data_IF_837184562683
#
_entry.id   IF_837184562683
#
_cell.length_a   1.000
_cell.length_b   1.000
_cell.length_c   1.000
_cell.angle_alpha   90.00
_cell.angle_beta   90.00
_cell.angle_gamma   90.00
#
_symmetry.space_group_name_H-M   'P 1'
#
loop_
_entity.id
_entity.type
_entity.pdbx_description
1 polymer ?
#
# COMPACT_ATOMS: atom_id res chain seq x y z
N UNK A 1 29.61 50.59 -20.27
CA UNK A 1 28.74 50.18 -18.70
C UNK A 1 27.38 50.70 -18.85
N UNK A 2 26.71 50.23 -19.73
CA UNK A 2 25.10 50.58 -19.69
C UNK A 2 24.67 49.40 -18.77
N UNK A 3 23.44 49.70 -17.97
CA UNK A 3 22.41 49.08 -17.46
C UNK A 3 21.15 48.99 -18.17
N UNK A 4 20.30 47.75 -18.49
CA UNK A 4 19.46 47.42 -19.27
C UNK A 4 18.49 47.36 -18.11
N UNK A 5 17.50 47.84 -18.45
CA UNK A 5 16.30 48.15 -17.16
C UNK A 5 15.31 46.75 -18.05
N UNK A 6 14.96 45.81 -17.62
CA UNK A 6 13.96 44.93 -18.02
C UNK A 6 12.97 45.05 -16.80
N UNK A 7 11.54 46.18 -17.74
CA UNK A 7 10.24 46.15 -17.69
C UNK A 7 9.50 44.75 -17.62
N UNK A 8 8.80 44.86 -16.15
CA UNK A 8 8.15 43.66 -15.83
C UNK A 8 6.77 43.98 -16.32
N UNK A 9 6.48 43.40 -17.55
CA UNK A 9 4.80 42.99 -18.00
C UNK A 9 4.17 42.48 -16.87
N UNK A 10 3.37 43.24 -15.83
CA UNK A 10 1.83 42.21 -15.27
C UNK A 10 1.18 42.39 -16.27
N UNK A 11 0.97 40.57 -16.81
CA UNK A 11 -0.63 40.63 -17.54
C UNK A 11 -1.73 39.85 -16.18
N UNK A 12 -2.37 40.87 -16.16
CA UNK A 12 -3.53 40.54 -15.94
C UNK A 12 -4.79 40.68 -16.17
N UNK A 13 -4.73 38.81 -16.07
CA UNK A 13 -5.81 38.40 -17.28
C UNK A 13 -6.84 37.75 -16.18
N UNK A 14 -6.93 37.68 -14.83
CA UNK A 14 -7.95 37.93 -13.88
C UNK A 14 -9.13 38.20 -13.74
N UNK A 15 -9.78 38.97 -14.96
CA UNK A 15 -11.08 39.57 -14.82
C UNK A 15 -11.41 39.64 -16.24
N UNK A 16 -12.03 38.77 -17.12
CA UNK A 16 -12.49 38.58 -17.53
C UNK A 16 -13.92 37.70 -16.97
N UNK A 17 -15.65 37.97 -17.71
CA UNK A 17 -16.29 37.15 -17.78
C UNK A 17 -16.42 35.55 -17.70
N UNK A 18 -15.38 35.06 -18.87
CA UNK A 18 -14.95 34.03 -19.23
C UNK A 18 -14.05 33.08 -18.36
N UNK A 19 -13.27 33.53 -17.49
CA UNK A 19 -12.53 33.49 -16.47
C UNK A 19 -13.27 32.72 -15.33
N UNK A 20 -14.37 33.69 -15.09
CA UNK A 20 -15.44 33.48 -13.92
C UNK A 20 -16.02 31.83 -14.27
N UNK A 21 -16.71 31.89 -15.68
CA UNK A 21 -17.71 31.17 -15.85
C UNK A 21 -17.12 29.38 -16.21
N UNK A 22 -15.43 29.36 -15.90
CA UNK A 22 -15.14 28.13 -16.29
C UNK A 22 -14.48 28.10 -14.83
N UNK A 23 -14.37 28.79 -13.68
CA UNK A 23 -14.11 28.50 -12.46
C UNK A 23 -15.57 27.11 -11.94
N UNK A 24 -16.83 27.28 -12.61
CA UNK A 24 -17.63 26.54 -11.67
C UNK A 24 -18.06 25.05 -12.42
N UNK A 25 -17.22 24.80 -12.99
CA UNK A 25 -16.93 23.24 -13.59
C UNK A 25 -15.63 22.80 -12.94
N UNK A 26 -15.99 23.17 -11.64
CA UNK A 26 -14.71 21.93 -10.76
C UNK A 26 -15.54 20.67 -11.02
N UNK A 27 -15.18 19.74 -11.46
CA UNK A 27 -15.43 18.31 -12.14
C UNK A 27 -14.80 18.06 -10.54
N UNK A 28 -15.71 17.35 -9.33
CA UNK A 28 -15.71 17.04 -8.54
C UNK A 28 -14.71 15.54 -8.71
N UNK A 29 -13.32 15.56 -8.33
CA UNK A 29 -12.59 14.55 -8.03
C UNK A 29 -13.51 13.23 -7.56
N UNK A 30 -13.62 12.27 -8.69
CA UNK A 30 -13.96 10.89 -8.35
C UNK A 30 -13.44 10.82 -7.31
N UNK A 31 -14.14 10.46 -6.19
CA UNK A 31 -13.71 9.85 -4.62
C UNK A 31 -13.55 8.36 -5.21
N UNK A 32 -12.53 7.49 -4.74
CA UNK A 32 -12.36 6.06 -4.76
C UNK A 32 -12.86 5.61 -3.30
N UNK A 33 -13.90 4.96 -3.24
CA UNK A 33 -14.14 3.99 -1.58
C UNK A 33 -13.06 3.67 -2.01
N UNK A 34 -12.27 3.08 -1.16
CA UNK A 34 -10.73 1.87 -0.92
C UNK A 34 -11.49 0.96 0.03
N UNK A 35 -11.42 -0.27 0.66
CA UNK A 35 -11.62 -0.92 1.48
C UNK A 35 -10.06 -1.67 1.52
N UNK A 36 -9.30 -1.44 2.53
CA UNK A 36 -8.17 -2.21 2.96
C UNK A 36 -8.59 -3.43 3.75
N UNK A 37 -8.08 -4.16 3.52
CA UNK A 37 -8.73 -6.26 3.87
C UNK A 37 -7.79 -5.60 5.62
N UNK A 38 -7.90 -4.98 6.26
CA UNK A 38 -6.88 -5.07 7.56
C UNK A 38 -7.12 -3.69 8.29
N UNK A 39 -6.93 -3.65 9.51
CA UNK A 39 -7.17 -2.96 10.60
C UNK A 39 -5.22 -1.94 11.13
N UNK A 40 -4.58 -2.52 10.68
CA UNK A 40 -2.92 -2.36 10.84
C UNK A 40 -3.08 -0.61 10.25
N UNK A 41 -2.76 0.01 10.68
CA UNK A 41 -2.06 1.34 10.70
C UNK A 41 -0.83 1.42 9.18
N UNK A 42 -0.26 0.75 9.61
CA UNK A 42 1.30 1.09 8.75
C UNK A 42 1.20 0.52 7.08
N UNK A 43 -0.42 -0.75 7.40
CA UNK A 43 -0.93 -1.81 6.06
C UNK A 43 -1.61 -0.10 5.52
N UNK A 44 -3.03 0.10 6.27
CA UNK A 44 -3.52 1.25 5.99
C UNK A 44 -2.70 2.37 5.26
N UNK A 45 -1.53 3.05 5.73
CA UNK A 45 -1.08 4.39 5.29
C UNK A 45 0.25 4.02 4.18
N UNK A 46 0.25 2.57 3.87
CA UNK A 46 0.77 2.45 2.50
C UNK A 46 -0.13 1.98 1.65
N UNK A 47 -1.45 1.69 2.08
CA UNK A 47 -2.28 1.81 0.71
C UNK A 47 -2.79 3.23 0.59
N UNK A 48 -2.98 4.23 1.44
CA UNK A 48 -3.59 5.43 1.30
C UNK A 48 -2.43 6.24 0.52
N UNK A 49 -0.98 6.18 0.94
CA UNK A 49 0.05 6.54 -0.37
C UNK A 49 -0.11 6.26 -1.71
N UNK A 50 0.18 4.67 -2.42
CA UNK A 50 0.02 3.95 -2.89
C UNK A 50 -1.40 4.46 -3.94
N UNK A 51 -2.35 4.77 -3.57
CA UNK A 51 -3.63 5.10 -4.30
C UNK A 51 -3.70 6.84 -4.51
N UNK A 52 -2.96 7.15 -3.22
CA UNK A 52 -2.63 9.15 -3.71
C UNK A 52 -1.82 9.27 -4.91
N UNK A 53 -0.55 8.35 -4.76
CA UNK A 53 0.42 8.54 -6.35
C UNK A 53 0.01 7.97 -7.33
N UNK A 54 -0.96 7.22 -7.26
CA UNK A 54 -1.38 6.82 -8.52
C UNK A 54 -2.77 7.45 -8.73
N UNK A 55 -3.67 7.73 -8.29
CA UNK A 55 -5.15 8.48 -8.34
C UNK A 55 -4.81 9.92 -8.23
N UNK A 56 -3.83 10.12 -8.26
CA UNK A 56 -4.27 11.90 -6.96
C UNK A 56 -4.40 12.06 -5.99
N UNK A 57 -3.79 13.02 -5.36
CA UNK A 57 -4.05 13.14 -3.95
C UNK A 57 -5.47 13.80 -2.99
N UNK A 58 -6.31 12.86 -2.38
CA UNK A 58 -7.54 12.96 -2.07
C UNK A 58 -8.63 12.52 -2.70
N UNK A 59 -8.01 11.71 -3.81
CA UNK A 59 -9.00 10.92 -4.83
C UNK A 59 -9.61 10.04 -3.94
N UNK A 60 -9.16 9.27 -3.09
CA UNK A 60 -9.48 7.89 -2.21
C UNK A 60 -9.92 8.32 -0.83
N UNK A 61 -10.62 7.54 -0.44
CA UNK A 61 -11.03 7.10 1.22
C UNK A 61 -10.66 6.09 1.62
N UNK A 62 -9.89 5.96 2.38
CA UNK A 62 -9.35 4.12 2.24
C UNK A 62 -10.31 3.81 4.02
N UNK A 63 -11.32 2.93 3.72
CA UNK A 63 -11.90 2.18 4.83
C UNK A 63 -11.14 0.95 5.46
N UNK A 64 -10.74 0.59 6.67
CA UNK A 64 -10.29 -0.51 6.80
C UNK A 64 -11.09 -1.65 7.69
N UNK A 65 -10.77 -2.54 7.09
CA UNK A 65 -11.83 -3.32 7.68
C UNK A 65 -11.05 -5.04 8.01
N UNK A 66 -11.63 -5.66 9.44
CA UNK A 66 -11.18 -6.86 9.66
C UNK A 66 -11.77 -7.64 9.09
N UNK A 67 -10.89 -8.27 8.79
CA UNK A 67 -11.33 -10.25 7.79
C UNK A 67 -9.91 -11.07 8.01
N UNK A 68 -10.73 -12.26 7.67
CA UNK A 68 -9.75 -13.45 8.09
C UNK A 68 -9.32 -13.70 7.09
N UNK A 69 -7.85 -14.54 6.79
CA UNK A 69 -6.90 -14.88 5.48
C UNK A 69 -7.01 -15.90 5.48
N UNK A 70 -7.68 -17.16 6.00
CA UNK A 70 -8.03 -18.43 5.85
C UNK A 70 -7.04 -18.81 6.05
N UNK A 71 -5.77 -18.64 6.24
CA UNK A 71 -4.23 -18.76 6.17
C UNK A 71 -4.05 -19.06 7.80
N UNK A 72 -2.60 -19.75 7.64
CA UNK A 72 -1.46 -19.40 9.43
C UNK A 72 -1.47 -18.16 9.53
N UNK A 73 -1.19 -17.53 10.67
CA UNK A 73 -1.20 -16.27 11.21
C UNK A 73 0.45 -15.68 10.78
N UNK A 74 1.70 -16.89 10.83
CA UNK A 74 2.40 -16.80 9.62
C UNK A 74 2.23 -18.19 8.48
N UNK A 75 2.70 -17.44 7.62
CA UNK A 75 2.31 -18.23 6.29
C UNK A 75 4.11 -18.83 5.59
N UNK A 76 4.34 -19.61 5.49
CA UNK A 76 5.32 -20.03 5.40
C UNK A 76 5.66 -20.79 4.11
N UNK A 77 4.71 -20.27 3.10
CA UNK A 77 5.23 -20.37 1.78
C UNK A 77 4.89 -18.97 0.92
N UNK A 78 5.43 -18.93 -0.30
CA UNK A 78 4.34 -17.88 -1.10
C UNK A 78 3.14 -17.91 -1.33
N UNK A 79 2.71 -19.33 -1.71
CA UNK A 79 1.65 -19.58 -2.35
C UNK A 79 0.21 -19.92 -1.36
N UNK A 80 0.98 -20.18 0.22
CA UNK A 80 -0.19 -19.83 0.83
C UNK A 80 -0.13 -18.17 1.65
N UNK A 81 0.41 -17.35 1.36
CA UNK A 81 0.35 -16.04 1.43
C UNK A 81 -0.05 -15.14 0.73
N UNK A 82 -0.39 -15.75 -0.52
CA UNK A 82 -0.59 -15.39 -1.70
C UNK A 82 -2.17 -15.56 -1.81
N UNK A 83 -2.51 -17.06 -1.33
CA UNK A 83 -3.76 -17.58 -1.11
C UNK A 83 -4.62 -16.44 -0.29
N UNK A 84 -4.03 -16.52 1.15
CA UNK A 84 -4.09 -15.32 1.81
C UNK A 84 -4.84 -14.24 1.90
N UNK A 85 -3.56 -13.69 1.18
CA UNK A 85 -4.04 -11.99 0.34
C UNK A 85 -5.27 -12.40 -0.22
N UNK A 86 -5.65 -13.19 -0.75
CA UNK A 86 -6.87 -13.24 -2.29
C UNK A 86 -8.04 -13.47 -0.84
N UNK A 87 -7.89 -14.47 -0.15
CA UNK A 87 -9.00 -14.72 0.74
C UNK A 87 -8.98 -13.31 1.23
N UNK A 88 -8.18 -12.50 2.13
CA UNK A 88 -9.35 -11.31 2.77
C UNK A 88 -9.42 -10.51 1.27
N UNK A 89 -9.12 -10.14 0.57
CA UNK A 89 -10.14 -9.18 -0.52
C UNK A 89 -11.48 -9.93 -0.71
N UNK A 90 -11.55 -11.24 -1.00
CA UNK A 90 -12.74 -11.92 -1.07
C UNK A 90 -13.74 -12.04 0.18
N UNK A 91 -13.26 -11.37 1.35
CA UNK A 91 -13.87 -11.30 2.72
C UNK A 91 -14.07 -9.88 2.69
N UNK A 92 -13.08 -9.29 2.16
CA UNK A 92 -13.35 -7.31 2.48
C UNK A 92 -14.62 -7.37 1.63
N UNK A 93 -14.56 -7.76 0.02
CA UNK A 93 -15.85 -7.60 -0.90
C UNK A 93 -17.21 -8.34 -0.36
N UNK A 94 -17.25 -9.50 0.64
CA UNK A 94 -18.54 -9.38 1.52
C UNK A 94 -18.76 -8.86 2.06
N UNK A 95 -18.02 -7.92 3.17
CA UNK A 95 -18.32 -6.87 4.29
C UNK A 95 -18.58 -5.66 3.22
N UNK A 96 -18.13 -5.29 2.22
CA UNK A 96 -17.72 -4.06 1.55
C UNK A 96 -18.71 -4.41 -0.20
N UNK A 97 -18.96 -4.73 -0.61
CA UNK A 97 -19.58 -4.78 -1.94
C UNK A 97 -19.95 -3.45 -2.62
N UNK A 98 -19.62 -2.79 -2.51
CA UNK A 98 -19.99 -1.38 -3.16
C UNK A 98 -19.09 -0.55 -3.21
N UNK A 99 -17.46 -0.86 -2.65
CA UNK A 99 -16.34 -0.14 -2.75
C UNK A 99 -16.16 -0.29 -4.25
N UNK A 100 -15.29 0.92 -4.56
CA UNK A 100 -14.81 1.14 -6.03
C UNK A 100 -13.29 0.15 -6.04
N UNK A 101 -12.82 -0.10 -4.77
CA UNK A 101 -11.02 -1.12 -4.48
C UNK A 101 -11.50 -1.85 -3.19
N UNK A 102 -10.73 -3.31 -3.39
CA UNK A 102 -10.27 -3.76 -2.36
C UNK A 102 -9.30 -4.35 -2.48
N UNK A 103 -8.23 -4.18 -1.35
CA UNK A 103 -6.83 -3.80 -0.98
C UNK A 103 -6.66 -4.98 0.07
N UNK A 104 -5.36 -6.28 0.05
CA UNK A 104 -5.00 -6.34 0.93
C UNK A 104 -3.36 -7.14 0.79
N UNK A 105 -2.97 -6.93 1.77
CA UNK A 105 -1.32 -7.34 2.46
C UNK A 105 -1.29 -7.83 3.09
N UNK A 106 -0.45 -9.27 2.93
CA UNK A 106 -0.67 -10.83 3.38
C UNK A 106 1.44 -10.83 3.30
N UNK A 107 1.74 -10.43 4.59
CA UNK A 107 3.38 -11.25 4.84
C UNK A 107 3.54 -12.53 5.21
N UNK A 108 4.61 -13.05 4.56
CA UNK A 108 4.58 -14.36 4.64
C UNK A 108 6.14 -15.08 4.76
N UNK A 109 6.76 -15.88 4.96
CA UNK A 109 7.65 -16.69 4.89
C UNK A 109 8.66 -17.75 4.00
N UNK A 110 9.24 -17.75 3.01
CA UNK A 110 9.41 -18.85 2.52
C UNK A 110 10.85 -19.35 2.62
N UNK A 111 11.23 -20.54 2.52
CA UNK A 111 12.46 -20.70 3.24
C UNK A 111 13.69 -19.61 4.27
N UNK A 112 14.23 -19.07 4.07
CA UNK A 112 14.58 -18.10 4.71
C UNK A 112 14.49 -16.57 4.70
N UNK A 113 13.31 -16.39 3.76
CA UNK A 113 13.14 -15.02 2.97
C UNK A 113 12.09 -14.56 3.21
N UNK A 114 11.96 -13.36 4.41
CA UNK A 114 10.75 -12.32 4.25
C UNK A 114 10.17 -11.68 3.31
N UNK A 115 9.06 -11.69 2.99
CA UNK A 115 7.79 -10.82 1.73
C UNK A 115 6.73 -10.47 2.46
N UNK A 116 6.33 -10.04 1.25
CA UNK A 116 4.36 -9.86 1.79
C UNK A 116 4.11 -9.93 -0.33
N UNK A 117 2.29 -10.67 -0.28
CA UNK A 117 1.64 -10.11 -1.54
C UNK A 117 0.72 -9.44 -1.22
N UNK A 118 0.45 -8.53 -2.29
CA UNK A 118 -0.23 -7.31 -2.45
C UNK A 118 -1.28 -8.29 -3.52
N UNK A 119 -2.59 -7.83 -3.04
CA UNK A 119 -3.87 -7.86 -4.18
C UNK A 119 -4.54 -7.07 -3.89
N UNK A 120 -4.84 -6.39 -5.46
CA UNK A 120 -5.88 -5.21 -5.50
C UNK A 120 -7.08 -5.85 -6.99
N UNK A 121 -8.04 -5.40 -6.00
CA UNK A 121 -8.95 -5.56 -6.75
C UNK A 121 -10.23 -4.56 -6.69
N UNK A 122 -10.71 -4.58 -8.31
CA UNK A 122 -11.96 -3.47 -8.43
C UNK A 122 -13.14 -4.82 -9.17
N UNK A 123 -14.03 -4.34 -9.69
CA UNK A 123 -15.65 -5.09 -9.94
C UNK A 123 -14.86 -5.86 -11.61
N UNK A 124 -14.06 -5.61 -11.77
CA UNK A 124 -13.43 -6.23 -13.35
C UNK A 124 -12.52 -7.22 -13.83
N UNK A 125 -11.46 -6.34 -12.34
CA UNK A 125 -10.58 -7.39 -12.79
C UNK A 125 -9.17 -7.12 -11.57
N UNK A 126 -8.41 -7.86 -11.24
CA UNK A 126 -7.36 -7.87 -10.21
C UNK A 126 -5.78 -7.59 -10.56
N UNK A 127 -5.34 -7.09 -9.77
CA UNK A 127 -3.94 -7.02 -9.77
C UNK A 127 -3.07 -7.59 -8.71
N UNK A 128 -1.71 -8.04 -8.92
CA UNK A 128 -1.12 -8.74 -8.06
C UNK A 128 0.16 -8.30 -7.66
N UNK A 129 1.40 -8.23 -6.40
CA UNK A 129 2.44 -8.01 -6.80
C UNK A 129 3.09 -8.82 -5.22
N UNK A 130 4.04 -9.23 -5.77
CA UNK A 130 4.93 -9.41 -4.68
C UNK A 130 6.21 -8.67 -4.07
N UNK A 131 5.98 -7.95 -2.61
CA UNK A 131 7.19 -7.14 -2.18
C UNK A 131 8.81 -7.73 -2.36
N UNK A 132 9.47 -6.90 -2.59
CA UNK A 132 10.75 -6.85 -2.23
C UNK A 132 11.07 -7.91 -0.94
N UNK A 133 11.94 -9.21 -1.13
CA UNK A 133 12.49 -9.97 0.04
C UNK A 133 13.87 -9.87 0.72
N UNK A 134 13.64 -10.20 1.51
CA UNK A 134 14.82 -9.79 2.47
C UNK A 134 15.43 -10.80 3.37
N UNK A 135 16.63 -11.93 3.31
CA UNK A 135 16.99 -13.12 3.73
C UNK A 135 17.28 -12.50 5.76
N UNK A 136 16.23 -13.55 6.82
CA UNK A 136 16.13 -13.25 7.43
C UNK A 136 17.05 -14.52 8.63
N UNK A 137 18.33 -13.91 9.85
CA UNK A 137 18.55 -14.46 10.33
C UNK A 137 18.55 -15.72 10.59
N UNK A 138 19.48 -16.85 10.89
CA UNK A 138 19.37 -17.81 11.53
C UNK A 138 18.46 -18.10 12.98
N UNK A 139 19.09 -17.22 13.87
CA UNK A 139 18.46 -17.11 15.31
C UNK A 139 17.07 -16.63 14.61
N UNK A 140 16.96 -15.92 13.96
CA UNK A 140 15.44 -15.30 13.71
C UNK A 140 14.53 -16.54 13.34
N UNK A 141 15.13 -17.45 12.07
CA UNK A 141 14.31 -18.54 11.87
C UNK A 141 14.21 -19.82 12.89
N UNK A 142 14.66 -20.43 13.50
CA UNK A 142 15.26 -20.66 15.09
C UNK A 142 13.58 -20.91 15.51
N UNK A 143 13.19 -19.06 16.21
CA UNK A 143 12.05 -19.12 16.94
C UNK A 143 11.10 -19.23 16.07
N UNK A 144 11.00 -18.67 14.67
CA UNK A 144 9.63 -19.21 13.65
C UNK A 144 9.39 -20.48 13.40
N UNK A 145 10.18 -21.51 13.71
CA UNK A 145 10.35 -22.78 13.40
C UNK A 145 9.73 -23.61 14.99
N UNK A 146 9.63 -22.61 15.98
CA UNK A 146 9.15 -22.95 17.29
C UNK A 146 7.71 -22.36 17.22
N UNK A 147 7.16 -21.81 16.18
CA UNK A 147 5.76 -21.29 15.74
C UNK A 147 5.46 -19.96 16.39
N UNK A 148 6.99 -19.08 16.36
CA UNK A 148 6.39 -17.46 16.90
C UNK A 148 6.37 -16.45 15.78
N UNK A 149 5.42 -16.30 15.62
CA UNK A 149 5.43 -14.78 14.62
C UNK A 149 6.65 -14.08 14.56
N UNK A 150 6.88 -13.70 13.41
CA UNK A 150 7.96 -12.73 12.79
C UNK A 150 8.66 -11.55 13.39
N UNK A 151 7.09 -11.45 14.01
CA UNK A 151 6.88 -9.97 15.16
C UNK A 151 7.31 -10.26 16.43
N UNK A 152 6.49 -11.20 16.75
CA UNK A 152 7.33 -11.48 18.48
C UNK A 152 8.54 -12.03 18.67
N UNK A 153 9.46 -12.64 17.63
CA UNK A 153 10.39 -12.64 17.63
C UNK A 153 11.75 -12.07 17.52
N UNK A 154 10.74 -10.90 16.51
CA UNK A 154 11.79 -9.86 16.21
C UNK A 154 11.89 -8.90 17.86
N UNK A 155 10.61 -9.06 18.17
CA UNK A 155 10.64 -8.45 19.64
C UNK A 155 11.45 -8.82 20.59
N UNK A 156 11.60 -10.02 20.90
CA UNK A 156 11.96 -10.86 21.44
C UNK A 156 13.16 -10.79 21.53
N UNK A 157 14.14 -10.55 19.83
CA UNK A 157 15.32 -10.59 20.21
C UNK A 157 16.22 -9.10 20.32
N UNK A 158 15.18 -8.14 19.95
CA UNK A 158 15.58 -6.65 19.95
C UNK A 158 15.06 -5.93 21.07
N UNK A 159 14.64 -6.59 22.27
CA UNK A 159 13.95 -5.76 23.38
C UNK A 159 13.46 -4.76 22.34
N UNK A 160 12.63 -4.14 21.40
CA UNK A 160 11.94 -3.49 20.27
C UNK A 160 10.76 -3.36 20.98
N UNK A 161 9.32 -2.82 21.91
CA UNK A 161 8.50 -3.20 21.92
C UNK A 161 7.22 -2.78 20.56
N UNK A 162 6.57 -3.32 20.28
CA UNK A 162 5.39 -3.03 19.00
C UNK A 162 6.63 -2.80 18.12
N UNK A 163 7.56 -3.26 17.71
CA UNK A 163 7.94 -3.71 16.33
C UNK A 163 7.03 -3.51 15.24
N UNK A 164 6.20 -3.72 15.28
CA UNK A 164 5.02 -4.07 14.00
C UNK A 164 4.43 -2.34 13.96
N UNK A 165 4.74 -1.74 14.80
CA UNK A 165 4.48 -0.42 14.15
C UNK A 165 5.92 0.59 14.01
N UNK A 166 6.79 0.24 14.62
CA UNK A 166 8.11 0.69 14.58
C UNK A 166 8.73 0.28 12.98
N UNK A 167 7.98 -0.06 11.86
CA UNK A 167 8.81 0.14 11.24
C UNK A 167 8.88 -1.81 10.25
N UNK A 168 8.58 -2.30 11.12
CA UNK A 168 8.62 -3.93 11.31
C UNK A 168 10.18 -4.52 11.17
N UNK A 169 10.39 -6.32 11.29
CA UNK A 169 11.80 -6.32 11.13
C UNK A 169 12.42 -5.59 9.84
N UNK A 170 11.80 -5.11 8.99
CA UNK A 170 12.41 -4.96 8.10
C UNK A 170 13.34 -3.05 8.44
N UNK A 171 12.50 -2.43 9.10
CA UNK A 171 13.31 -1.41 9.62
C UNK A 171 14.61 -1.55 10.83
N UNK A 172 14.26 -2.62 12.09
CA UNK A 172 15.11 -2.69 12.82
C UNK A 172 16.46 -3.48 11.64
N UNK A 173 16.28 -4.52 10.92
CA UNK A 173 17.33 -5.06 10.12
C UNK A 173 17.74 -4.08 9.02
N UNK A 174 17.45 -2.52 8.83
CA UNK A 174 17.49 -1.44 7.95
C UNK A 174 18.48 -0.21 8.90
N UNK A 175 18.14 -0.74 10.29
CA UNK A 175 18.69 0.69 11.03
C UNK A 175 17.39 1.79 10.69
N UNK A 176 16.27 1.46 10.24
CA UNK A 176 15.56 2.67 9.73
C UNK A 176 15.18 3.32 8.32
N UNK A 177 16.56 2.51 7.57
CA UNK A 177 16.66 3.12 6.21
C UNK A 177 15.01 2.95 5.68
N UNK A 178 14.36 1.41 6.08
CA UNK A 178 13.74 1.11 5.42
C UNK A 178 12.53 1.17 6.40
N UNK A 179 11.11 0.77 5.80
CA UNK A 179 10.25 0.33 6.50
C UNK A 179 8.98 -0.53 5.76
N UNK A 180 8.21 -1.26 6.66
CA UNK A 180 6.76 -1.91 5.80
C UNK A 180 6.21 -1.27 4.98
N UNK A 181 6.21 0.13 5.48
CA UNK A 181 5.18 1.14 4.15
C UNK A 181 5.68 1.44 3.00
N UNK A 182 7.33 1.27 2.90
CA UNK A 182 7.87 2.18 2.34
C UNK A 182 8.25 0.43 1.07
N UNK A 183 8.12 -0.71 1.53
CA UNK A 183 8.59 -1.79 0.94
C UNK A 183 7.01 -1.96 0.31
N UNK A 184 5.57 -1.98 0.82
CA UNK A 184 4.46 -2.08 0.45
C UNK A 184 4.05 -1.08 -0.37
N UNK A 185 4.33 -0.09 -0.35
CA UNK A 185 4.43 0.99 -1.37
C UNK A 185 4.44 0.85 -2.44
N UNK A 186 5.92 0.36 -2.62
CA UNK A 186 6.06 0.40 -4.18
C UNK A 186 5.30 -0.91 -4.87
N UNK A 187 5.49 -1.95 -3.63
CA UNK A 187 4.36 -3.11 -4.27
C UNK A 187 3.13 -3.12 -4.99
N UNK A 188 2.76 -2.15 -4.06
CA UNK A 188 1.05 -1.55 -4.09
C UNK A 188 1.09 -0.68 -5.67
N UNK A 189 1.72 0.06 -6.04
CA UNK A 189 1.90 0.65 -7.49
C UNK A 189 2.31 -0.52 -7.98
N UNK A 190 2.94 -1.49 -8.30
CA UNK A 190 3.04 -2.35 -9.01
C UNK A 190 1.56 -3.22 -9.17
N UNK A 191 0.87 -3.72 -8.03
CA UNK A 191 -0.38 -4.79 -8.27
C UNK A 191 -1.30 -3.33 -8.91
N UNK A 192 -1.52 -2.21 -8.58
CA UNK A 192 -2.23 -0.65 -9.78
C UNK A 192 -1.83 -1.04 -11.06
N UNK A 193 -0.83 -1.53 -11.07
CA UNK A 193 -0.32 -1.42 -12.83
C UNK A 193 -1.54 -1.84 -14.09
N UNK A 194 -2.42 -3.07 -13.42
CA UNK A 194 -3.41 -3.57 -14.51
C UNK A 194 -4.85 -2.16 -14.59
N UNK A 195 -5.01 -1.29 -13.67
CA UNK A 195 -5.97 -0.25 -13.16
C UNK A 195 -5.90 0.94 -14.00
N UNK A 196 -4.28 1.24 -14.29
CA UNK A 196 -3.98 2.40 -14.92
C UNK A 196 -3.32 2.31 -16.52
N UNK A 197 -2.83 1.07 -16.32
CA UNK A 197 -2.32 0.70 -18.22
C UNK A 197 -2.80 0.36 -19.35
N UNK A 198 -2.88 0.73 -20.30
CA UNK A 198 -4.10 0.64 -21.16
C UNK A 198 -3.99 -0.92 -21.99
N UNK A 199 -2.63 -1.42 -21.98
CA UNK A 199 -2.06 -3.09 -22.23
C UNK A 199 -2.90 -3.61 -21.39
N UNK A 200 -3.07 -3.61 -20.18
CA UNK A 200 -3.63 -4.33 -19.41
C UNK A 200 -5.35 -4.90 -19.66
N UNK A 201 -6.06 -3.48 -20.50
CA UNK A 201 -7.55 -3.35 -20.67
C UNK A 201 -8.23 -4.11 -22.18
N UNK A 202 -6.70 -5.08 -22.64
CA UNK A 202 -7.03 -5.23 -23.67
C UNK A 202 -7.91 -6.46 -23.88
#
# INVERSE_FOLDING_TARGET
>A
MRIVSTARVQNDKSNSPMGQALNHLRVQPIMYHVVAATTNPAKIHAIAQAFNDVFGEGSCHIEGVEVDSGVAAQPLTHLETRTGARQRVMNARQVRPEAAFWVAIEAGIEDDSAFAWMVVENQKQRGESRSASFTLPPVVLAGLREGRELGEEMARLTGIENIKHQGGAIGAFTNGLLSRSSVYHQALILALCPFIHPLYQQ
#
